data_IF_356821203621
#
_entry.id   IF_356821203621
#
_cell.length_a   1.000
_cell.length_b   1.000
_cell.length_c   1.000
_cell.angle_alpha   90.00
_cell.angle_beta   90.00
_cell.angle_gamma   90.00
#
_symmetry.space_group_name_H-M   'P 1'
#
loop_
_entity.id
_entity.type
_entity.pdbx_description
1 polymer ?
#
# COMPACT_ATOMS: atom_id res chain seq x y z
N UNK A 1 -7.25 -14.80 -10.00
CA UNK A 1 -7.20 -14.20 -8.88
C UNK A 1 -5.91 -14.08 -8.30
N UNK A 2 -5.27 -13.49 -7.80
CA UNK A 2 -5.80 -12.17 -6.94
C UNK A 2 -4.78 -11.12 -6.86
N UNK A 3 -4.72 -9.55 -6.90
CA UNK A 3 -3.89 -8.87 -6.61
C UNK A 3 -3.30 -9.06 -5.47
N UNK A 4 -3.89 -9.09 -4.18
CA UNK A 4 -4.07 -9.39 -3.42
C UNK A 4 -2.85 -10.35 -2.65
N UNK A 5 -2.79 -11.09 -3.46
CA UNK A 5 -2.06 -12.98 -3.16
C UNK A 5 -0.28 -11.97 -4.07
N UNK A 6 -0.14 -11.36 -4.88
CA UNK A 6 0.99 -10.54 -5.53
C UNK A 6 1.45 -9.69 -4.05
N UNK A 7 0.72 -8.82 -3.61
CA UNK A 7 1.33 -8.07 -2.68
C UNK A 7 1.79 -8.67 -1.47
N UNK A 8 1.08 -9.72 -1.01
CA UNK A 8 1.68 -10.39 0.25
C UNK A 8 2.68 -11.01 -0.04
N UNK A 9 3.12 -11.83 -1.73
CA UNK A 9 3.84 -12.41 -1.43
C UNK A 9 5.61 -11.61 -1.67
N UNK A 10 4.90 -10.37 -2.26
CA UNK A 10 6.11 -9.65 -2.43
C UNK A 10 6.59 -8.81 -0.94
N UNK A 11 5.83 -8.84 -0.06
CA UNK A 11 6.38 -8.57 1.72
C UNK A 11 6.19 -9.33 2.52
N UNK A 12 6.10 -10.57 1.87
CA UNK A 12 6.93 -11.83 2.30
C UNK A 12 8.02 -11.97 2.19
N UNK A 13 8.49 -12.22 0.68
CA UNK A 13 10.15 -11.86 0.10
C UNK A 13 10.97 -10.61 1.19
N UNK A 14 10.13 -9.62 2.02
CA UNK A 14 11.18 -9.05 2.70
C UNK A 14 11.58 -7.53 1.75
N UNK A 15 11.20 -7.73 0.20
CA UNK A 15 12.11 -6.58 -0.74
C UNK A 15 11.08 -5.66 -0.80
N UNK A 16 9.51 -5.75 -0.31
CA UNK A 16 8.93 -4.26 -0.31
C UNK A 16 9.09 -3.35 0.90
N UNK A 17 9.60 -1.94 0.73
CA UNK A 17 9.52 -1.36 2.17
C UNK A 17 8.73 -0.54 2.16
N UNK A 18 8.15 0.86 1.32
CA UNK A 18 7.47 1.46 0.89
C UNK A 18 6.28 1.16 -0.12
N UNK A 19 4.73 1.94 0.31
CA UNK A 19 3.70 2.04 -0.41
C UNK A 19 3.51 3.16 -1.10
N UNK A 20 3.37 3.51 -1.40
CA UNK A 20 3.49 5.06 -1.77
C UNK A 20 1.99 4.84 -2.95
N UNK A 21 0.69 6.20 -2.65
CA UNK A 21 -0.66 6.36 -3.01
C UNK A 21 -0.44 7.47 -3.86
N UNK A 22 -0.47 7.28 -5.03
CA UNK A 22 -0.17 8.49 -5.80
C UNK A 22 -2.01 8.78 -6.34
N UNK A 23 -2.02 10.34 -7.02
CA UNK A 23 -3.44 10.82 -7.78
C UNK A 23 -3.09 11.74 -8.53
N UNK A 24 -3.06 11.19 -10.10
CA UNK A 24 -2.15 11.94 -10.91
C UNK A 24 -0.74 11.90 -11.03
N UNK A 25 -0.52 13.06 -11.09
CA UNK A 25 0.95 13.43 -10.79
C UNK A 25 1.33 13.77 -9.35
N UNK A 26 0.35 13.93 -8.15
CA UNK A 26 0.81 13.88 -6.91
C UNK A 26 1.09 12.74 -6.11
N UNK A 27 1.70 12.99 -5.17
CA UNK A 27 1.93 11.57 -4.13
C UNK A 27 1.07 12.51 -3.31
N UNK A 28 -0.36 11.40 -2.71
CA UNK A 28 -0.93 11.73 -1.54
C UNK A 28 -0.69 10.72 -0.19
N UNK A 29 0.45 9.83 -0.37
CA UNK A 29 0.10 9.35 0.67
C UNK A 29 1.41 8.47 0.36
N UNK A 30 3.04 8.40 1.63
CA UNK A 30 4.12 7.56 1.45
C UNK A 30 3.82 6.95 2.27
N UNK A 31 3.82 5.23 2.76
CA UNK A 31 3.73 4.87 3.88
C UNK A 31 4.55 3.52 4.05
N UNK A 32 5.76 3.00 5.17
CA UNK A 32 6.76 2.54 5.43
C UNK A 32 6.07 0.97 5.87
N UNK A 33 6.11 -0.37 5.29
CA UNK A 33 5.78 -1.30 5.76
C UNK A 33 5.38 -1.47 7.29
N UNK A 34 6.58 -0.68 7.70
CA UNK A 34 6.56 -0.90 9.39
C UNK A 34 5.13 -0.07 9.95
N UNK A 35 4.83 0.62 9.39
CA UNK A 35 3.65 1.61 9.78
C UNK A 35 2.52 0.41 9.65
N UNK A 36 2.43 0.25 8.48
CA UNK A 36 1.00 -1.17 7.99
C UNK A 36 1.44 -2.37 8.79
N UNK A 37 2.09 -2.47 10.00
CA UNK A 37 2.45 -4.11 10.46
C UNK A 37 1.40 -3.52 12.58
N UNK A 38 1.74 -2.09 12.50
CA UNK A 38 1.60 -1.48 14.06
C UNK A 38 0.00 -0.90 13.60
N UNK A 39 0.16 -0.36 12.32
CA UNK A 39 -1.45 0.20 12.63
C UNK A 39 -2.59 -0.69 12.08
N UNK A 40 -2.27 -2.45 12.36
CA UNK A 40 -3.10 -3.18 11.87
C UNK A 40 -4.67 -3.51 12.79
N UNK A 41 -4.20 -2.94 14.02
CA UNK A 41 -5.70 -2.37 15.17
C UNK A 41 -6.38 -1.77 14.29
N UNK A 42 -6.64 -0.63 14.32
CA UNK A 42 -7.03 0.73 13.56
C UNK A 42 -7.21 0.24 11.70
N UNK A 43 -6.95 -0.78 11.00
CA UNK A 43 -6.76 -1.13 9.66
C UNK A 43 -8.06 -1.49 9.26
N UNK A 44 -8.59 -1.69 10.04
CA UNK A 44 -10.22 -2.51 9.38
C UNK A 44 -11.09 -1.00 8.77
N UNK A 45 -10.80 -0.41 9.59
CA UNK A 45 -11.38 1.45 9.39
C UNK A 45 -10.69 2.16 8.43
N UNK A 46 -9.78 2.39 8.73
CA UNK A 46 -8.79 2.99 7.04
C UNK A 46 -8.78 2.28 5.67
N UNK A 47 -8.88 1.04 6.02
CA UNK A 47 -8.88 -0.26 4.83
C UNK A 47 -10.22 0.23 4.08
N UNK A 48 -11.76 0.55 5.29
CA UNK A 48 -12.86 0.84 4.68
C UNK A 48 -12.77 2.06 3.67
N UNK A 49 -12.99 3.10 4.73
CA UNK A 49 -12.43 4.43 4.13
C UNK A 49 -11.68 4.23 2.72
N UNK A 50 -10.39 4.05 3.19
CA UNK A 50 -9.43 4.10 1.80
C UNK A 50 -9.74 3.14 0.40
N UNK A 51 -10.64 2.44 0.62
CA UNK A 51 -11.18 1.88 -0.43
C UNK A 51 -12.06 2.78 -1.05
N UNK A 52 -13.12 3.33 -0.29
CA UNK A 52 -14.08 4.27 -0.94
C UNK A 52 -13.37 5.72 -1.11
N UNK A 53 -12.42 6.42 -0.79
CA UNK A 53 -11.90 7.15 -1.16
C UNK A 53 -11.07 6.86 -2.57
N UNK A 54 -10.36 5.57 -2.70
CA UNK A 54 -9.35 5.06 -4.05
C UNK A 54 -10.83 5.25 -4.94
N UNK A 55 -11.67 4.70 -5.02
CA UNK A 55 -12.86 4.19 -6.14
C UNK A 55 -13.18 6.06 -6.30
N UNK A 56 -13.39 6.90 -5.48
CA UNK A 56 -13.60 8.43 -6.12
C UNK A 56 -12.68 9.39 -6.64
N UNK A 57 -11.56 8.66 -6.16
CA UNK A 57 -10.37 9.78 -6.31
C UNK A 57 -9.54 9.06 -7.02
N UNK A 58 -9.77 8.41 -7.90
CA UNK A 58 -8.94 7.20 -9.11
C UNK A 58 -7.15 7.77 -8.30
N UNK A 59 -7.11 6.53 -7.22
CA UNK A 59 -5.78 6.58 -6.89
C UNK A 59 -5.06 5.51 -7.17
N UNK A 60 -3.86 5.70 -7.56
CA UNK A 60 -2.63 4.60 -8.21
C UNK A 60 -1.91 4.27 -7.02
N UNK A 61 -1.67 2.56 -7.17
CA UNK A 61 -0.69 2.08 -5.93
C UNK A 61 0.59 1.84 -6.56
N UNK A 62 1.40 2.84 -6.01
CA UNK A 62 2.94 1.93 -5.96
C UNK A 62 3.70 1.23 -5.35
N UNK A 63 4.04 -0.09 -5.36
CA UNK A 63 5.17 -0.86 -4.48
C UNK A 63 6.37 -0.24 -5.00
N UNK A 64 7.25 0.34 -3.59
CA UNK A 64 8.57 0.38 -4.04
C UNK A 64 9.48 -0.65 -3.10
N UNK A 65 9.97 -1.47 -4.32
CA UNK A 65 10.81 -2.83 -4.15
C UNK A 65 12.50 -2.16 -3.12
N UNK A 66 13.04 -2.99 -2.54
CA UNK A 66 14.02 -2.21 -2.36
C UNK A 66 15.24 -3.68 -2.91
N UNK A 67 15.54 -3.32 -4.04
CA UNK A 67 16.32 -4.22 -4.54
C UNK A 67 17.72 -4.28 -4.03
N UNK A 68 17.77 -5.26 -3.50
CA UNK A 68 19.05 -5.38 -2.64
C UNK A 68 20.46 -5.71 -3.90
N UNK A 69 21.55 -5.18 -4.02
CA UNK A 69 22.36 -6.10 -4.89
C UNK A 69 22.60 -7.32 -4.65
#
# INVERSE_FOLDING_TARGET
>A
TDLADRVKELIHEGNVRRIIIRQGDHTIVELPLTVGVIGTLIAPWLAAAGAIGALIAQCTIEVVRSDRP
#
